data_IF_210051675094
#
_entry.id   IF_210051675094
#
_cell.length_a   1.000
_cell.length_b   1.000
_cell.length_c   1.000
_cell.angle_alpha   90.00
_cell.angle_beta   90.00
_cell.angle_gamma   90.00
#
_symmetry.space_group_name_H-M   'P 1'
#
loop_
_entity.id
_entity.type
_entity.pdbx_description
1 polymer ?
#
# COMPACT_ATOMS: atom_id res chain seq x y z
N UNK A 1 -21.74 22.32 -28.39
CA UNK A 1 -20.49 23.21 -27.07
C UNK A 1 -20.56 21.77 -26.37
N UNK A 2 -18.92 21.57 -26.21
CA UNK A 2 -19.09 20.20 -25.12
C UNK A 2 -18.70 21.48 -23.78
N UNK A 3 -19.69 21.04 -22.56
CA UNK A 3 -19.30 21.76 -21.28
C UNK A 3 -18.06 20.89 -20.40
N UNK A 4 -16.74 21.86 -20.40
CA UNK A 4 -15.70 21.67 -19.99
C UNK A 4 -16.02 21.62 -18.62
N UNK A 5 -15.77 20.00 -18.09
CA UNK A 5 -15.51 20.21 -16.93
C UNK A 5 -14.73 20.69 -15.83
N UNK A 6 -14.96 21.90 -15.25
CA UNK A 6 -13.79 22.25 -14.52
C UNK A 6 -13.71 21.77 -13.16
N UNK A 7 -12.69 21.44 -12.86
CA UNK A 7 -12.03 20.25 -11.43
C UNK A 7 -11.39 21.19 -11.00
N UNK A 8 -11.99 22.10 -9.61
CA UNK A 8 -11.52 23.22 -8.68
C UNK A 8 -11.22 22.01 -7.14
N UNK A 9 -11.06 20.57 -7.14
CA UNK A 9 -10.42 20.26 -6.23
C UNK A 9 -10.23 19.05 -6.06
N UNK A 10 -9.22 18.31 -5.53
CA UNK A 10 -9.29 16.95 -5.35
C UNK A 10 -9.95 16.17 -5.17
N UNK A 11 -11.32 16.20 -4.27
CA UNK A 11 -12.41 15.53 -4.40
C UNK A 11 -13.40 15.49 -5.33
N UNK A 12 -13.65 16.61 -6.51
CA UNK A 12 -13.52 16.42 -7.84
C UNK A 12 -13.13 14.92 -8.53
N UNK A 13 -11.51 15.04 -8.60
CA UNK A 13 -10.90 13.99 -9.36
C UNK A 13 -11.65 12.48 -8.88
N UNK A 14 -11.67 12.63 -7.58
CA UNK A 14 -12.22 11.67 -6.76
C UNK A 14 -13.25 11.15 -7.28
N UNK A 15 -13.94 11.85 -7.19
CA UNK A 15 -15.68 11.38 -7.91
C UNK A 15 -15.75 10.73 -9.20
N UNK A 16 -14.86 11.56 -10.08
CA UNK A 16 -14.48 11.32 -11.73
C UNK A 16 -13.95 9.86 -12.09
N UNK A 17 -13.16 9.47 -11.12
CA UNK A 17 -12.57 8.89 -10.76
C UNK A 17 -13.41 7.61 -10.67
N UNK A 18 -13.95 7.87 -9.56
CA UNK A 18 -15.40 6.51 -9.57
C UNK A 18 -16.30 6.59 -10.04
N UNK A 19 -16.64 7.28 -10.72
CA UNK A 19 -17.84 7.13 -12.13
C UNK A 19 -17.05 6.64 -13.14
N UNK A 20 -15.69 6.79 -13.72
CA UNK A 20 -15.18 6.14 -14.67
C UNK A 20 -15.01 5.15 -14.66
N UNK A 21 -14.30 4.59 -13.47
CA UNK A 21 -14.69 3.06 -13.02
C UNK A 21 -15.63 2.11 -13.05
N UNK A 22 -17.12 3.01 -12.85
CA UNK A 22 -18.55 2.48 -12.63
C UNK A 22 -18.96 2.00 -14.25
N UNK A 23 -18.27 3.15 -14.86
CA UNK A 23 -18.50 2.95 -16.76
C UNK A 23 -17.53 1.79 -16.96
N UNK A 24 -16.86 0.99 -16.53
CA UNK A 24 -15.79 -0.22 -16.93
C UNK A 24 -14.51 0.09 -17.01
N UNK A 25 -14.06 1.66 -17.23
CA UNK A 25 -12.92 2.06 -17.68
C UNK A 25 -11.77 1.49 -16.84
N UNK A 26 -10.77 0.66 -17.27
CA UNK A 26 -9.19 0.43 -16.60
C UNK A 26 -8.86 1.81 -16.01
N UNK A 27 -7.69 1.45 -14.85
CA UNK A 27 -7.13 2.42 -14.47
C UNK A 27 -5.85 3.10 -15.42
N UNK A 28 -5.32 2.84 -16.36
CA UNK A 28 -4.12 3.03 -17.20
C UNK A 28 -5.21 4.07 -18.17
N UNK A 29 -6.92 3.39 -18.46
CA UNK A 29 -7.29 4.48 -19.42
C UNK A 29 -8.05 5.89 -18.46
N UNK A 30 -8.28 5.35 -17.65
CA UNK A 30 -8.52 6.45 -16.44
C UNK A 30 -7.47 7.93 -16.25
N UNK A 31 -5.93 7.10 -16.48
CA UNK A 31 -4.84 8.01 -16.26
C UNK A 31 -4.80 8.86 -17.25
N UNK A 32 -4.67 8.23 -18.64
CA UNK A 32 -4.71 8.57 -19.70
C UNK A 32 -5.69 9.84 -20.22
N UNK A 33 -7.10 9.52 -20.06
CA UNK A 33 -8.29 10.30 -19.81
C UNK A 33 -8.07 11.80 -19.08
N UNK A 34 -7.64 11.56 -17.90
CA UNK A 34 -7.90 12.65 -17.19
C UNK A 34 -6.37 13.40 -17.37
N UNK A 35 -5.34 12.99 -17.68
CA UNK A 35 -4.02 13.93 -18.39
C UNK A 35 -4.82 14.75 -19.42
N UNK A 36 -4.96 14.00 -20.41
CA UNK A 36 -5.37 14.90 -22.06
C UNK A 36 -6.79 16.14 -21.50
N UNK A 37 -7.64 15.20 -20.15
CA UNK A 37 -8.41 16.74 -19.65
C UNK A 37 -7.59 17.74 -19.04
N UNK A 38 -6.60 17.08 -18.48
CA UNK A 38 -5.68 18.40 -17.38
C UNK A 38 -5.23 19.71 -18.64
N UNK A 39 -4.97 19.86 -20.04
CA UNK A 39 -4.82 20.69 -20.49
C UNK A 39 -5.80 21.93 -20.76
N UNK A 40 -6.37 21.52 -20.16
CA UNK A 40 -8.05 22.66 -19.76
C UNK A 40 -7.98 23.19 -17.98
N UNK A 41 -7.21 22.79 -17.10
CA UNK A 41 -7.27 23.10 -15.55
C UNK A 41 -6.29 24.06 -15.44
N UNK A 42 -6.71 24.94 -14.33
CA UNK A 42 -5.75 25.82 -13.84
C UNK A 42 -4.84 25.39 -12.79
N UNK A 43 -4.42 24.35 -12.40
CA UNK A 43 -3.53 23.21 -11.09
C UNK A 43 -2.22 23.35 -12.61
N UNK A 44 -0.91 23.45 -11.51
CA UNK A 44 0.15 23.24 -11.86
C UNK A 44 0.21 21.60 -12.11
N UNK A 45 0.26 21.29 -13.33
CA UNK A 45 0.81 19.98 -14.33
C UNK A 45 1.43 18.80 -13.13
N UNK A 46 2.66 19.23 -12.61
CA UNK A 46 3.08 18.15 -11.71
C UNK A 46 2.01 17.81 -10.49
N UNK A 47 1.32 19.14 -10.03
CA UNK A 47 0.18 18.86 -8.94
C UNK A 47 -0.52 17.39 -8.84
N UNK A 48 -1.07 18.03 -10.12
CA UNK A 48 -2.36 17.13 -10.59
C UNK A 48 -1.79 16.00 -11.11
N UNK A 49 -1.06 15.53 -11.75
CA UNK A 49 -0.46 14.18 -11.94
C UNK A 49 -0.06 13.21 -10.30
N UNK A 50 0.41 13.89 -9.51
CA UNK A 50 0.43 13.63 -8.23
C UNK A 50 -0.56 13.40 -7.84
N UNK A 51 -1.94 14.06 -7.63
CA UNK A 51 -3.06 13.91 -6.99
C UNK A 51 -3.96 13.03 -7.43
N UNK A 52 -3.73 12.25 -8.87
CA UNK A 52 -4.33 11.83 -9.86
C UNK A 52 -3.28 9.97 -9.52
N UNK A 53 -2.27 10.39 -9.37
CA UNK A 53 -1.51 9.11 -8.94
C UNK A 53 -1.66 8.30 -7.60
N UNK A 54 -1.94 9.57 -6.27
CA UNK A 54 -2.48 9.68 -5.25
C UNK A 54 -4.27 8.75 -5.11
N UNK A 55 -4.74 9.20 -5.92
CA UNK A 55 -6.07 9.37 -5.81
C UNK A 55 -6.52 7.80 -6.65
N UNK A 56 -5.74 7.51 -7.65
CA UNK A 56 -5.66 5.88 -8.21
C UNK A 56 -5.11 4.96 -7.25
N UNK A 57 -4.14 5.33 -6.85
CA UNK A 57 -3.36 4.50 -5.62
C UNK A 57 -4.97 4.57 -4.27
N UNK A 58 -5.12 5.51 -3.80
CA UNK A 58 -6.12 5.41 -2.65
C UNK A 58 -7.42 4.49 -3.09
N UNK A 59 -7.52 4.96 -4.27
CA UNK A 59 -9.35 4.44 -4.71
C UNK A 59 -8.96 2.92 -5.18
N UNK A 60 -8.10 2.24 -5.54
CA UNK A 60 -7.73 0.97 -5.75
C UNK A 60 -7.87 0.00 -3.90
N UNK A 61 -6.72 0.67 -3.06
CA UNK A 61 -7.12 0.44 -1.53
C UNK A 61 -8.41 0.30 -1.11
N UNK A 62 -9.65 1.33 -1.50
CA UNK A 62 -10.67 1.19 -1.24
C UNK A 62 -12.21 0.69 -2.13
N UNK A 63 -11.49 -0.14 -3.49
CA UNK A 63 -12.23 -0.56 -3.85
C UNK A 63 -12.43 -2.29 -4.63
N UNK A 64 -11.09 -3.11 -3.61
CA UNK A 64 -10.85 -3.99 -2.87
C UNK A 64 -11.96 -4.25 -2.04
N UNK A 65 -12.84 -5.11 -2.50
CA UNK A 65 -13.19 -6.42 -1.53
C UNK A 65 -12.21 -6.95 -0.57
N UNK A 66 -12.47 -6.94 0.63
CA UNK A 66 -11.98 -7.38 1.92
C UNK A 66 -11.37 -8.92 1.40
N UNK A 67 -11.97 -9.70 0.84
CA UNK A 67 -11.58 -11.24 0.11
C UNK A 67 -10.84 -11.35 -1.08
N UNK A 68 -10.63 -9.84 -1.67
CA UNK A 68 -9.72 -10.58 -3.21
C UNK A 68 -8.00 -9.65 -2.47
N UNK A 69 -8.02 -9.36 -1.45
CA UNK A 69 -6.29 -8.46 -1.62
C UNK A 69 -5.39 -9.77 -2.00
N UNK A 70 -4.59 -9.71 -3.10
CA UNK A 70 -3.42 -10.54 -3.14
C UNK A 70 -2.25 -9.63 -3.18
N UNK A 71 -1.26 -10.68 -2.47
CA UNK A 71 0.05 -10.22 -1.87
C UNK A 71 0.97 -11.38 -3.01
N UNK A 72 2.11 -10.74 -3.52
CA UNK A 72 2.73 -11.29 -4.55
C UNK A 72 4.41 -11.67 -2.80
N UNK A 73 4.92 -12.64 -2.80
CA UNK A 73 5.84 -13.42 -1.87
C UNK A 73 6.58 -13.94 -2.39
N UNK A 74 7.97 -13.93 -2.43
CA UNK A 74 8.77 -14.57 -2.77
C UNK A 74 9.12 -15.74 -1.28
N UNK A 75 9.79 -17.30 -2.28
CA UNK A 75 9.96 -18.16 -1.45
C UNK A 75 10.67 -18.08 0.20
N UNK A 76 11.39 -17.05 -0.47
CA UNK A 76 12.67 -16.43 0.35
C UNK A 76 11.98 -16.08 1.68
N UNK A 77 11.14 -14.73 1.44
CA UNK A 77 10.61 -13.72 2.10
C UNK A 77 9.82 -15.15 3.17
N UNK A 78 8.96 -15.99 2.53
CA UNK A 78 8.14 -16.96 2.97
C UNK A 78 8.63 -17.77 4.25
N UNK A 79 9.96 -18.53 3.95
CA UNK A 79 10.89 -19.05 4.40
C UNK A 79 11.81 -18.16 5.86
N UNK A 80 11.76 -17.14 5.43
CA UNK A 80 12.38 -16.05 6.46
C UNK A 80 10.96 -15.67 7.72
N UNK A 81 9.87 -15.25 7.52
CA UNK A 81 8.57 -15.13 7.48
C UNK A 81 8.20 -16.34 8.35
N UNK A 82 8.41 -17.78 7.70
CA UNK A 82 7.81 -18.53 8.63
C UNK A 82 9.14 -19.29 9.76
N UNK A 83 10.10 -19.08 10.00
CA UNK A 83 11.08 -19.22 11.04
C UNK A 83 10.91 -18.55 12.48
N UNK A 84 10.41 -17.41 12.38
CA UNK A 84 9.88 -16.44 13.11
C UNK A 84 9.11 -17.25 14.68
N UNK A 85 9.08 -17.35 15.38
CA UNK A 85 8.27 -17.91 16.91
C UNK A 85 7.27 -17.30 16.94
N UNK A 86 7.25 -15.43 17.13
CA UNK A 86 6.23 -15.04 17.80
C UNK A 86 5.60 -14.80 16.48
N UNK A 87 3.93 -14.99 16.77
CA UNK A 87 2.98 -15.19 15.55
C UNK A 87 2.22 -13.57 15.34
N UNK A 88 2.44 -12.80 16.18
CA UNK A 88 2.22 -11.29 15.48
C UNK A 88 3.38 -10.78 14.79
N UNK A 89 4.15 -10.84 15.36
CA UNK A 89 5.72 -10.62 14.30
C UNK A 89 5.57 -11.28 12.96
N UNK A 90 4.98 -12.38 13.25
CA UNK A 90 5.01 -13.59 11.55
C UNK A 90 3.75 -12.51 10.46
N UNK A 91 2.65 -12.17 11.19
CA UNK A 91 1.79 -11.04 11.30
C UNK A 91 2.18 -10.22 10.43
N UNK A 92 2.64 -9.30 11.11
CA UNK A 92 3.14 -7.75 11.16
C UNK A 92 4.00 -7.80 9.64
N UNK A 93 5.10 -9.14 9.39
CA UNK A 93 6.17 -9.06 8.37
C UNK A 93 5.12 -9.37 7.02
N UNK A 94 4.21 -9.86 7.26
CA UNK A 94 3.30 -10.19 5.99
C UNK A 94 2.66 -8.92 5.48
N UNK A 95 2.29 -8.49 6.33
CA UNK A 95 1.45 -6.69 5.96
C UNK A 95 2.31 -6.15 5.82
N UNK A 96 3.35 -6.16 5.90
CA UNK A 96 4.68 -5.45 5.49
C UNK A 96 5.57 -5.80 4.09
N UNK A 97 5.86 -6.68 3.69
CA UNK A 97 5.46 -7.21 2.33
C UNK A 97 5.04 -6.69 1.38
N UNK A 98 3.23 -6.56 1.77
CA UNK A 98 2.00 -6.59 1.08
C UNK A 98 2.25 -5.21 0.76
N UNK A 99 2.87 -3.96 1.93
CA UNK A 99 2.88 -2.51 1.78
C UNK A 99 4.13 -2.32 0.20
N UNK A 100 4.64 -3.18 1.18
CA UNK A 100 6.48 -3.01 0.47
C UNK A 100 6.08 -3.45 -1.19
N UNK A 101 5.35 -4.44 -1.74
CA UNK A 101 5.18 -4.41 -3.13
C UNK A 101 4.58 -3.77 -3.44
N UNK A 102 3.83 -2.47 -3.19
CA UNK A 102 2.71 -1.75 -3.30
C UNK A 102 3.24 0.08 -3.32
N UNK A 103 4.10 0.04 -2.46
CA UNK A 103 4.80 1.07 -2.57
C UNK A 103 6.20 1.15 -2.66
N UNK A 104 6.73 0.22 -3.52
CA UNK A 104 8.47 0.05 -3.22
C UNK A 104 8.99 1.09 -3.84
N UNK A 105 10.21 1.60 -3.37
CA UNK A 105 11.05 2.59 -3.55
C UNK A 105 12.86 2.61 -3.99
N UNK A 106 13.35 3.00 -4.54
CA UNK A 106 14.86 2.52 -4.92
C UNK A 106 15.57 2.38 -4.05
N UNK A 107 15.35 3.41 -3.12
CA UNK A 107 16.21 3.17 -1.58
C UNK A 107 15.68 2.50 -0.74
N UNK A 108 15.00 1.58 -0.79
CA UNK A 108 14.68 0.26 -0.21
C UNK A 108 13.78 0.62 1.30
N UNK A 109 13.26 2.52 1.80
CA UNK A 109 12.65 2.86 2.29
C UNK A 109 10.99 2.72 1.75
N UNK A 110 9.94 2.42 2.49
CA UNK A 110 8.70 2.16 2.03
C UNK A 110 7.99 3.23 2.84
N UNK A 111 7.38 3.92 2.50
CA UNK A 111 6.10 5.27 3.44
C UNK A 111 5.04 4.27 3.61
N UNK A 112 4.79 4.40 4.80
CA UNK A 112 3.22 2.94 5.42
C UNK A 112 2.46 3.80 6.04
N UNK A 113 0.69 3.96 6.11
CA UNK A 113 0.13 3.98 6.84
C UNK A 113 0.30 2.83 8.33
N UNK A 114 0.33 3.75 9.33
CA UNK A 114 0.49 2.87 11.23
C UNK A 114 -1.25 2.04 11.07
N UNK A 115 -2.53 2.85 10.88
CA UNK A 115 -3.66 2.68 10.64
C UNK A 115 -3.87 1.48 9.88
N UNK A 116 -3.33 1.39 8.72
CA UNK A 116 -3.93 0.55 7.86
C UNK A 116 -3.34 -0.59 8.10
N UNK A 117 -1.81 -0.75 8.76
CA UNK A 117 -0.94 -2.01 9.21
C UNK A 117 -1.20 -2.60 10.22
N UNK A 118 -1.86 -1.85 10.90
CA UNK A 118 -2.50 -2.27 12.37
C UNK A 118 -4.27 -3.10 11.67
N UNK A 119 -4.84 -2.14 10.62
CA UNK A 119 -6.06 -2.83 10.66
C UNK A 119 -6.15 -4.30 9.99
N UNK A 120 -5.07 -4.22 8.61
CA UNK A 120 -4.62 -5.43 7.79
C UNK A 120 -3.99 -6.63 8.69
N UNK A 121 -3.69 -6.37 9.94
CA UNK A 121 -2.75 -7.53 10.63
C UNK A 121 -3.96 -7.91 12.00
N UNK A 122 -4.79 -7.12 11.88
CA UNK A 122 -6.03 -7.27 13.29
C UNK A 122 -5.15 -6.92 14.64
N UNK A 123 -4.41 -5.98 14.60
CA UNK A 123 -3.87 -5.43 15.84
C UNK A 123 -4.60 -3.97 16.37
N UNK A 124 -5.82 -4.42 17.76
CA UNK A 124 -6.78 -3.74 18.06
C UNK A 124 -6.45 -2.61 18.97
N UNK A 125 -4.75 -3.35 19.26
CA UNK A 125 -4.45 -1.79 20.35
C UNK A 125 -2.82 -1.31 20.21
N UNK A 126 -3.02 0.17 19.74
CA UNK A 126 -1.32 0.45 19.52
C UNK A 126 -0.33 0.33 20.45
N UNK A 127 -0.55 -0.09 21.92
CA UNK A 127 0.93 -0.10 22.71
C UNK A 127 1.25 -1.60 22.34
N UNK A 128 0.00 -2.90 22.07
CA UNK A 128 0.34 -4.35 21.54
C UNK A 128 1.34 -3.95 19.90
N UNK A 129 0.95 -3.28 19.68
CA UNK A 129 1.21 -2.88 17.68
C UNK A 129 2.81 -2.41 17.96
N UNK A 130 3.33 -1.54 19.17
CA UNK A 130 4.50 -0.86 19.29
C UNK A 130 5.47 -2.17 19.59
N UNK A 131 4.65 -3.05 20.73
CA UNK A 131 5.80 -3.92 21.36
C UNK A 131 5.92 -4.93 20.26
N UNK A 132 4.96 -5.36 19.16
CA UNK A 132 5.17 -6.18 17.92
C UNK A 132 6.32 -5.91 16.89
N UNK A 133 6.46 -4.44 16.84
CA UNK A 133 7.24 -3.83 15.84
C UNK A 133 8.55 -3.54 16.70
N UNK A 134 8.67 -3.42 18.08
CA UNK A 134 9.63 -3.11 18.49
C UNK A 134 10.40 -4.81 18.81
N UNK A 135 9.44 -5.51 18.66
CA UNK A 135 10.30 -7.30 18.23
C UNK A 135 10.77 -7.55 16.77
N UNK A 136 10.01 -6.74 15.99
CA UNK A 136 10.47 -7.14 14.81
C UNK A 136 11.69 -6.00 14.44
N UNK A 137 11.86 -5.40 15.08
CA UNK A 137 12.80 -4.43 14.66
C UNK A 137 14.67 -4.94 14.67
N UNK A 138 14.30 -6.33 15.54
CA UNK A 138 15.66 -6.93 16.45
C UNK A 138 15.59 -8.10 15.12
N UNK A 139 14.97 -8.30 13.79
CA UNK A 139 14.64 -9.64 13.29
C UNK A 139 14.58 -9.00 12.04
N UNK A 140 15.02 -7.68 11.73
CA UNK A 140 14.73 -7.43 10.32
C UNK A 140 14.46 -6.14 10.11
N UNK A 141 13.61 -5.70 10.45
CA UNK A 141 12.90 -4.32 10.46
C UNK A 141 13.02 -3.15 10.94
N UNK A 142 13.72 -2.06 10.28
CA UNK A 142 13.79 -0.87 9.90
C UNK A 142 12.98 0.15 10.35
N UNK A 143 13.04 1.10 11.14
CA UNK A 143 11.90 2.64 11.12
C UNK A 143 12.82 3.34 10.75
N UNK A 144 12.14 4.65 10.51
CA UNK A 144 12.41 5.89 10.48
C UNK A 144 11.30 6.95 10.01
N UNK A 145 11.60 8.14 10.41
CA UNK A 145 10.54 8.97 10.54
C UNK A 145 11.21 9.99 10.01
N UNK A 146 10.59 10.64 8.33
CA UNK A 146 10.87 11.70 7.54
C UNK A 146 10.22 12.80 8.13
N UNK A 147 10.58 14.55 7.95
CA UNK A 147 9.93 15.21 8.28
C UNK A 147 9.46 15.79 9.91
N UNK A 148 9.73 17.19 9.89
CA UNK A 148 9.64 17.43 11.70
C UNK A 148 7.90 18.09 11.96
N UNK A 149 7.57 18.92 10.35
CA UNK A 149 5.90 18.91 10.22
C UNK A 149 4.96 18.38 10.17
N UNK A 150 5.25 17.44 9.35
CA UNK A 150 4.39 16.26 8.99
C UNK A 150 5.07 15.28 8.80
N UNK A 151 5.33 14.54 9.81
CA UNK A 151 6.10 13.13 9.91
C UNK A 151 5.63 12.56 8.94
N UNK A 152 6.44 11.48 8.12
CA UNK A 152 6.39 10.61 7.35
C UNK A 152 6.78 9.20 7.72
N UNK A 153 6.16 8.30 8.23
CA UNK A 153 6.86 6.90 8.95
C UNK A 153 7.29 6.24 7.40
N UNK A 154 8.29 6.28 7.63
CA UNK A 154 8.73 4.33 6.78
C UNK A 154 9.60 3.68 7.35
N UNK A 155 9.35 2.37 6.56
CA UNK A 155 10.16 1.16 6.70
C UNK A 155 11.08 0.17 5.84
N UNK A 156 12.04 -0.51 6.57
CA UNK A 156 12.59 -1.07 5.63
C UNK A 156 12.69 -2.49 6.15
N UNK A 157 12.48 -3.35 5.25
CA UNK A 157 12.53 -4.94 5.43
C UNK A 157 14.29 -5.35 4.62
N UNK A 158 15.28 -5.95 6.07
CA UNK A 158 16.41 -6.39 4.99
C UNK A 158 16.00 -7.78 4.63
N UNK A 159 14.86 -8.80 4.67
CA UNK A 159 15.03 -9.26 3.54
C UNK A 159 14.01 -9.58 2.68
N UNK A 160 13.43 -8.15 2.08
CA UNK A 160 12.78 -8.13 1.37
C UNK A 160 13.19 -7.97 0.01
N UNK A 161 13.28 -8.62 -1.32
CA UNK A 161 13.62 -8.80 -2.13
C UNK A 161 12.39 -8.20 -3.54
N UNK A 162 12.70 -7.13 -4.23
CA UNK A 162 11.79 -6.57 -5.11
C UNK A 162 11.20 -7.27 -6.36
N UNK A 163 12.53 -7.82 -6.69
CA UNK A 163 12.27 -8.90 -8.11
C UNK A 163 12.59 -10.58 -7.71
N UNK A 164 12.29 -10.94 -6.62
CA UNK A 164 12.79 -12.19 -5.95
C UNK A 164 12.69 -13.58 -7.21
N UNK A 165 13.61 -14.19 -7.19
CA UNK A 165 13.49 -15.53 -8.33
C UNK A 165 12.10 -16.25 -6.75
N UNK A 166 11.26 -17.38 -7.75
CA UNK A 166 10.42 -18.19 -6.92
C UNK A 166 9.26 -17.22 -6.46
N UNK A 167 8.56 -16.09 -7.05
CA UNK A 167 7.76 -15.32 -6.60
C UNK A 167 6.32 -16.04 -6.87
N UNK A 168 5.39 -16.52 -5.94
CA UNK A 168 3.69 -17.15 -5.97
C UNK A 168 3.23 -15.52 -5.25
N UNK A 169 1.92 -15.78 -5.81
CA UNK A 169 1.06 -14.54 -5.64
C UNK A 169 -0.40 -15.55 -4.55
N UNK A 170 -0.44 -15.06 -3.82
CA UNK A 170 -2.06 -15.88 -3.15
C UNK A 170 -2.68 -14.67 -2.35
N UNK A 171 -4.18 -15.04 -1.79
CA UNK A 171 -4.63 -13.92 -1.18
C UNK A 171 -4.15 -13.77 0.08
N UNK A 172 -4.23 -12.65 0.74
CA UNK A 172 -3.28 -11.48 1.76
C UNK A 172 -3.88 -12.18 3.03
N UNK A 173 -5.08 -12.44 3.44
CA UNK A 173 -5.82 -12.82 4.49
C UNK A 173 -6.15 -14.21 4.73
N UNK A 174 -5.65 -15.41 3.87
CA UNK A 174 -5.28 -16.51 3.76
C UNK A 174 -3.60 -16.72 4.34
N UNK A 175 -2.82 -15.93 3.80
CA UNK A 175 -1.60 -16.18 4.30
C UNK A 175 -1.22 -15.49 5.56
N UNK A 176 -2.00 -13.99 5.77
CA UNK A 176 -2.01 -13.48 7.31
C UNK A 176 -2.53 -14.88 8.16
N UNK A 177 -3.71 -15.69 8.01
CA UNK A 177 -4.20 -16.59 8.85
C UNK A 177 -3.26 -17.61 8.70
N UNK A 178 -2.42 -18.59 7.70
CA UNK A 178 -1.82 -19.28 7.60
C UNK A 178 -0.37 -19.18 8.74
N UNK A 179 0.12 -17.80 8.92
CA UNK A 179 1.01 -17.62 9.62
C UNK A 179 0.49 -16.69 11.41
N UNK A 180 -0.69 -16.52 11.42
CA UNK A 180 -1.37 -16.92 12.27
C UNK A 180 -1.86 -17.63 13.26
N UNK A 181 -1.44 -19.34 12.83
CA UNK A 181 -2.05 -20.67 13.63
C UNK A 181 -0.75 -20.81 14.27
N UNK A 182 -0.91 -21.22 15.74
CA UNK A 182 0.09 -22.13 16.42
C UNK A 182 0.92 -23.15 15.72
N UNK A 183 2.14 -23.49 15.87
CA UNK A 183 2.81 -24.37 15.19
C UNK A 183 2.80 -25.25 16.63
#
# INVERSE_FOLDING_TARGET
>A
MSDKIKIKSPKEVGKIISSLRAEGMTDGSIRETLIEAEKEFELDDKLFERAVDLLLNSALLESQPVGEMMIDISQQEYDFISQISDRDVRILFVVLVYCARRNWHPTGWIKYDEQMVMELGGFKNHTRFLEVTQKASRQGLDFRVVGSKNPILCFKLSFFEEDGADMFTCPLFDLIRAFGEEK
#
